data_IF_718702851831
#
_entry.id   IF_718702851831
#
_cell.length_a   1.000
_cell.length_b   1.000
_cell.length_c   1.000
_cell.angle_alpha   90.00
_cell.angle_beta   90.00
_cell.angle_gamma   90.00
#
_symmetry.space_group_name_H-M   'P 1'
#
loop_
_entity.id
_entity.type
_entity.pdbx_description
1 polymer ?
#
# COMPACT_ATOMS: atom_id res chain seq x y z
N UNK A 1 -13.72 26.47 2.27
CA UNK A 1 -13.04 24.98 1.87
C UNK A 1 -12.08 24.74 2.67
N UNK A 2 -12.88 24.15 3.97
CA UNK A 2 -11.77 24.43 5.21
C UNK A 2 -10.44 23.05 5.07
N UNK A 3 -10.27 22.98 4.08
CA UNK A 3 -8.46 22.15 3.66
C UNK A 3 -7.63 23.48 3.20
N UNK A 4 -8.22 24.17 2.37
CA UNK A 4 -7.98 25.44 1.67
C UNK A 4 -7.18 26.44 2.60
N UNK A 5 -8.34 26.69 3.43
CA UNK A 5 -8.33 27.85 4.63
C UNK A 5 -7.34 27.14 5.80
N UNK A 6 -7.19 26.22 5.71
CA UNK A 6 -6.16 25.33 7.15
C UNK A 6 -4.87 25.25 6.30
N UNK A 7 -4.80 25.60 5.21
CA UNK A 7 -3.60 25.28 4.12
C UNK A 7 -2.89 26.91 4.31
N UNK A 8 -3.76 27.67 4.32
CA UNK A 8 -3.57 29.29 4.22
C UNK A 8 -2.94 29.26 5.16
N UNK A 9 -3.96 29.52 6.87
CA UNK A 9 -3.12 29.62 8.23
C UNK A 9 -2.42 29.32 8.79
N UNK A 10 -1.03 27.72 7.53
CA UNK A 10 -0.56 27.65 8.04
C UNK A 10 0.96 27.87 7.21
N UNK A 11 0.47 28.97 6.39
CA UNK A 11 1.49 29.88 5.87
C UNK A 11 1.90 30.58 6.54
N UNK A 12 3.10 31.19 7.21
CA UNK A 12 3.58 32.23 7.95
C UNK A 12 3.82 33.39 7.13
N UNK A 13 3.67 34.47 7.62
CA UNK A 13 3.15 35.82 7.24
C UNK A 13 4.72 36.21 7.55
N UNK A 14 5.04 37.04 6.07
CA UNK A 14 6.87 37.73 6.11
C UNK A 14 7.68 36.39 5.68
N UNK A 15 7.22 35.06 4.68
CA UNK A 15 7.91 34.79 4.06
C UNK A 15 8.78 35.07 3.02
N UNK A 16 10.17 35.24 3.39
CA UNK A 16 11.67 35.49 2.16
C UNK A 16 11.07 34.73 1.27
N UNK A 17 10.87 33.24 1.10
CA UNK A 17 10.75 32.14 0.44
C UNK A 17 10.32 31.81 -0.99
N UNK A 18 9.42 32.90 -1.19
CA UNK A 18 8.25 32.80 -2.20
C UNK A 18 6.92 31.93 -1.65
N UNK A 19 6.38 31.86 -2.30
CA UNK A 19 4.79 31.58 -1.89
C UNK A 19 4.82 29.56 -2.07
N UNK A 20 4.75 28.80 -1.14
CA UNK A 20 4.58 27.46 -1.08
C UNK A 20 4.04 27.09 -2.31
N UNK A 21 4.22 26.12 -3.03
CA UNK A 21 3.84 25.46 -4.46
C UNK A 21 3.27 24.57 -4.10
N UNK A 22 1.99 23.82 -4.23
CA UNK A 22 0.59 23.17 -4.03
C UNK A 22 -0.09 22.54 -5.31
N UNK A 23 -0.41 21.40 -4.87
CA UNK A 23 -1.04 20.05 -5.66
C UNK A 23 -2.27 20.55 -5.38
N UNK A 24 -3.52 20.50 -6.32
CA UNK A 24 -5.11 19.88 -6.09
C UNK A 24 -5.37 18.87 -5.91
N UNK A 25 -5.74 18.24 -5.12
CA UNK A 25 -5.50 16.46 -5.22
C UNK A 25 -7.51 16.62 -6.09
N UNK A 26 -7.82 15.54 -6.58
CA UNK A 26 -9.05 15.62 -7.45
C UNK A 26 -9.89 14.11 -7.20
N UNK A 27 -10.83 13.85 -7.26
CA UNK A 27 -11.31 12.39 -7.52
C UNK A 27 -11.85 12.34 -9.15
N UNK A 28 -11.35 11.77 -9.98
CA UNK A 28 -12.19 11.36 -11.09
C UNK A 28 -12.93 10.38 -11.12
N UNK A 29 -13.35 10.09 -10.32
CA UNK A 29 -14.97 9.39 -9.93
C UNK A 29 -14.74 8.38 -10.92
N UNK A 30 -13.07 7.48 -10.77
CA UNK A 30 -12.56 6.16 -11.09
C UNK A 30 -11.91 5.74 -9.82
N UNK A 31 -12.37 4.02 -9.49
CA UNK A 31 -11.72 3.36 -8.85
C UNK A 31 -11.88 2.12 -9.39
N UNK A 32 -10.74 1.50 -9.37
CA UNK A 32 -10.55 0.28 -9.96
C UNK A 32 -9.67 -0.57 -8.90
N UNK A 33 -10.57 -1.85 -8.94
CA UNK A 33 -10.35 -2.78 -8.04
C UNK A 33 -9.78 -3.87 -9.37
N UNK A 34 -9.16 -4.90 -8.23
CA UNK A 34 -8.02 -6.12 -8.61
C UNK A 34 -8.28 -6.26 -10.32
N UNK A 35 -9.30 -6.80 -10.09
CA UNK A 35 -10.03 -7.40 -11.92
C UNK A 35 -11.59 -6.99 -12.56
N UNK A 36 -11.90 -5.46 -11.89
CA UNK A 36 -13.52 -5.25 -12.17
C UNK A 36 -12.86 -3.86 -12.08
N UNK A 37 -13.26 -2.93 -13.44
CA UNK A 37 -13.82 -1.74 -13.82
C UNK A 37 -15.13 -1.29 -13.49
N UNK A 38 -14.73 -0.42 -12.37
CA UNK A 38 -16.46 0.23 -11.43
C UNK A 38 -16.35 1.72 -11.65
N UNK A 39 -17.06 1.77 -12.92
CA UNK A 39 -17.88 3.09 -13.12
C UNK A 39 -18.86 3.43 -12.13
N UNK A 40 -18.16 3.37 -11.44
CA UNK A 40 -19.19 3.90 -10.12
C UNK A 40 -18.71 5.21 -8.85
N UNK A 41 -19.76 6.41 -9.68
CA UNK A 41 -19.19 7.35 -8.96
C UNK A 41 -19.48 7.25 -7.90
N UNK A 42 -18.07 6.89 -6.80
CA UNK A 42 -18.06 6.88 -4.91
C UNK A 42 -17.25 8.65 -5.25
N UNK A 43 -17.96 9.56 -5.74
CA UNK A 43 -18.19 10.93 -5.35
C UNK A 43 -18.12 11.12 -3.47
N UNK A 44 -18.30 9.83 -2.62
CA UNK A 44 -17.87 9.91 -1.82
C UNK A 44 -16.90 9.25 -1.87
N UNK A 45 -15.30 9.78 -1.44
CA UNK A 45 -14.34 9.66 -0.88
C UNK A 45 -13.89 10.94 0.43
N UNK A 46 -13.35 10.97 1.35
CA UNK A 46 -13.02 11.87 2.08
C UNK A 46 -11.92 12.64 1.27
N UNK A 47 -11.38 12.20 0.25
CA UNK A 47 -9.74 12.68 -0.15
C UNK A 47 -10.42 13.77 -1.51
N UNK A 48 -9.97 14.83 -1.55
CA UNK A 48 -9.61 15.55 -2.91
C UNK A 48 -10.98 16.01 -3.19
N UNK A 49 -10.89 16.70 -4.14
CA UNK A 49 -12.63 17.19 -4.69
C UNK A 49 -12.79 16.41 -5.87
N UNK A 50 -14.22 16.23 -5.82
CA UNK A 50 -14.42 15.70 -7.03
C UNK A 50 -14.94 16.47 -8.16
N UNK A 51 -14.22 15.56 -9.56
CA UNK A 51 -14.38 16.82 -10.97
C UNK A 51 -15.82 16.47 -11.44
N UNK A 52 -16.69 15.43 -11.46
CA UNK A 52 -18.24 15.71 -12.31
C UNK A 52 -18.99 16.79 -11.33
N UNK A 53 -18.84 17.02 -10.35
CA UNK A 53 -19.69 17.97 -9.22
C UNK A 53 -19.19 19.39 -9.66
N UNK A 54 -18.17 19.36 -10.25
CA UNK A 54 -17.41 21.06 -10.61
C UNK A 54 -16.82 21.92 -9.30
N UNK A 55 -17.01 20.83 -7.93
CA UNK A 55 -16.21 21.57 -6.63
C UNK A 55 -14.58 21.42 -6.70
N UNK A 56 -13.99 20.11 -7.62
CA UNK A 56 -12.49 20.74 -8.00
C UNK A 56 -12.37 21.52 -8.92
N UNK A 57 -13.18 22.25 -9.67
CA UNK A 57 -12.83 23.73 -10.73
C UNK A 57 -13.03 25.14 -9.71
N UNK A 58 -14.12 24.97 -8.77
CA UNK A 58 -14.33 25.81 -7.73
C UNK A 58 -13.14 25.79 -6.73
N UNK A 59 -12.16 25.22 -6.41
CA UNK A 59 -11.58 24.58 -5.65
C UNK A 59 -10.21 25.20 -6.09
N UNK A 60 -9.81 24.81 -7.52
CA UNK A 60 -8.55 24.98 -8.33
C UNK A 60 -8.81 26.90 -8.68
N UNK A 61 -9.93 27.24 -8.85
CA UNK A 61 -10.13 28.99 -8.63
C UNK A 61 -10.07 29.10 -7.51
N UNK A 62 -10.12 29.07 -6.79
CA UNK A 62 -10.01 29.43 -4.76
C UNK A 62 -8.62 29.46 -4.76
N UNK A 63 -7.86 28.45 -4.99
CA UNK A 63 -5.98 28.61 -4.88
C UNK A 63 -5.28 29.61 -5.97
N UNK A 64 -5.84 29.74 -7.23
CA UNK A 64 -5.30 30.67 -8.21
C UNK A 64 -5.49 32.16 -7.61
N UNK A 65 -6.35 32.18 -6.99
CA UNK A 65 -6.34 33.89 -6.17
C UNK A 65 -6.31 33.83 -4.69
N UNK A 66 -5.14 32.94 -4.22
CA UNK A 66 -5.11 32.80 -3.24
C UNK A 66 -3.58 33.97 -3.12
N UNK A 67 -3.29 34.55 -2.26
CA UNK A 67 -1.88 35.10 -2.40
C UNK A 67 -0.89 34.92 -1.53
N UNK A 68 -1.24 33.31 -0.96
CA UNK A 68 -0.66 33.00 -0.01
C UNK A 68 0.32 31.26 -0.68
N UNK A 69 -0.39 30.99 -1.68
CA UNK A 69 -0.08 29.67 -1.95
C UNK A 69 -0.16 29.79 -3.76
N UNK A 70 1.07 29.19 -4.38
CA UNK A 70 0.94 29.21 -5.97
C UNK A 70 0.30 27.53 -6.12
N UNK A 71 -0.86 27.74 -6.51
CA UNK A 71 -1.25 25.83 -7.49
C UNK A 71 -0.38 25.88 -8.59
N UNK A 72 0.19 24.77 -8.82
CA UNK A 72 1.12 24.41 -9.97
C UNK A 72 0.98 23.07 -10.47
N UNK A 73 -0.38 22.83 -9.96
CA UNK A 73 -0.49 21.18 -10.49
C UNK A 73 -1.78 20.54 -9.92
N UNK A 74 -1.68 19.51 -10.10
CA UNK A 74 -3.37 18.37 -9.84
C UNK A 74 -2.71 17.22 -9.41
N UNK A 75 -2.78 16.66 -8.69
CA UNK A 75 -2.47 15.17 -7.63
C UNK A 75 -4.42 14.12 -8.18
N UNK A 76 -4.01 13.04 -8.35
CA UNK A 76 -4.95 12.26 -8.31
C UNK A 76 -4.71 10.87 -7.61
N UNK A 77 -5.21 10.28 -7.32
CA UNK A 77 -4.89 8.69 -6.75
C UNK A 77 -5.86 7.72 -6.99
N UNK A 78 -6.01 6.62 -7.88
CA UNK A 78 -7.86 5.71 -8.26
C UNK A 78 -7.95 4.66 -7.50
N UNK A 79 -6.96 4.23 -6.47
CA UNK A 79 -6.95 2.90 -5.65
C UNK A 79 -5.72 2.04 -5.59
N UNK A 80 -5.56 0.99 -5.11
CA UNK A 80 -4.59 -0.01 -4.85
C UNK A 80 -4.76 -1.39 -5.00
N UNK A 81 -3.72 -1.96 -5.18
CA UNK A 81 -3.83 -3.23 -5.71
C UNK A 81 -4.66 -3.28 -7.24
N UNK A 82 -4.09 -2.80 -8.04
CA UNK A 82 -4.32 -2.74 -10.18
C UNK A 82 -3.52 -2.96 -10.24
N UNK A 83 -4.72 -4.30 -11.08
CA UNK A 83 -3.78 -4.89 -12.04
C UNK A 83 -4.37 -4.66 -13.34
N UNK A 84 -5.18 -4.15 -14.02
CA UNK A 84 -5.87 -3.85 -15.06
C UNK A 84 -4.76 -2.41 -15.69
N UNK A 85 -4.13 -2.53 -16.24
CA UNK A 85 -3.16 -0.64 -16.99
C UNK A 85 -4.34 -0.05 -17.43
N UNK A 86 -5.70 -0.39 -18.14
CA UNK A 86 -6.53 0.22 -18.77
C UNK A 86 -7.49 0.84 -18.00
N UNK A 87 -7.35 0.46 -16.48
CA UNK A 87 -8.24 1.57 -15.45
C UNK A 87 -6.78 2.95 -15.22
N UNK A 88 -5.80 2.37 -15.47
CA UNK A 88 -4.96 3.72 -15.35
C UNK A 88 -5.30 4.63 -16.87
N UNK A 89 -5.06 3.81 -17.78
CA UNK A 89 -5.23 4.74 -18.61
C UNK A 89 -6.60 5.27 -18.86
N UNK A 90 -7.84 5.02 -18.60
CA UNK A 90 -9.09 5.67 -18.28
C UNK A 90 -8.94 6.95 -17.26
N UNK A 91 -7.95 6.49 -15.98
CA UNK A 91 -7.67 7.72 -15.28
C UNK A 91 -7.05 8.74 -15.86
N UNK A 92 -6.23 8.76 -16.70
CA UNK A 92 -5.65 9.57 -17.11
C UNK A 92 -6.07 10.57 -18.23
N UNK A 93 -7.52 9.82 -19.10
CA UNK A 93 -8.44 10.67 -20.16
C UNK A 93 -8.91 11.78 -19.01
N UNK A 94 -9.56 10.99 -18.07
CA UNK A 94 -10.64 11.84 -17.41
C UNK A 94 -9.72 13.14 -16.38
N UNK A 95 -8.69 12.59 -15.90
CA UNK A 95 -7.31 14.06 -15.32
C UNK A 95 -6.70 15.10 -16.48
N UNK A 96 -6.94 14.63 -17.67
CA UNK A 96 -6.40 15.15 -18.48
C UNK A 96 -7.35 16.55 -19.16
N UNK A 97 -8.81 15.90 -19.14
CA UNK A 97 -9.98 16.59 -19.37
C UNK A 97 -9.97 17.44 -18.21
N UNK A 98 -9.69 17.24 -17.34
CA UNK A 98 -9.34 18.48 -15.87
C UNK A 98 -8.41 19.44 -15.87
N UNK A 99 -7.27 18.71 -16.24
CA UNK A 99 -5.63 19.34 -16.15
C UNK A 99 -5.45 20.02 -17.23
N UNK A 100 -5.71 20.01 -18.42
CA UNK A 100 -4.78 20.85 -19.46
C UNK A 100 -5.92 21.95 -19.70
N UNK A 101 -6.90 22.29 -19.30
CA UNK A 101 -7.57 23.74 -19.24
C UNK A 101 -7.23 24.64 -18.13
N UNK A 102 -6.61 23.99 -16.91
CA UNK A 102 -5.80 24.48 -16.16
C UNK A 102 -4.16 24.92 -16.20
N UNK A 103 -3.61 24.68 -17.59
CA UNK A 103 -2.43 25.24 -17.71
C UNK A 103 -1.62 25.16 -16.36
N UNK A 104 -1.26 24.22 -15.88
CA UNK A 104 -0.53 24.25 -14.72
C UNK A 104 0.51 23.03 -15.27
N UNK A 105 1.66 23.39 -14.59
CA UNK A 105 3.27 22.64 -15.19
C UNK A 105 3.42 21.39 -14.12
N UNK A 106 2.51 21.19 -13.00
CA UNK A 106 2.94 19.98 -12.71
C UNK A 106 1.53 18.77 -12.67
N UNK A 107 1.55 17.61 -12.90
CA UNK A 107 0.74 16.20 -12.62
C UNK A 107 1.22 15.25 -11.79
N UNK A 108 0.71 14.86 -10.79
CA UNK A 108 0.85 13.81 -10.28
C UNK A 108 -0.37 12.34 -10.21
N UNK A 109 -0.04 11.21 -10.95
CA UNK A 109 -0.94 10.21 -11.08
C UNK A 109 -0.61 9.38 -9.87
N UNK A 110 -0.41 9.66 -8.73
CA UNK A 110 -0.50 8.80 -7.84
C UNK A 110 0.04 7.47 -7.95
N UNK A 111 -0.09 6.10 -7.45
CA UNK A 111 0.12 4.80 -7.12
C UNK A 111 -0.68 3.82 -7.38
N UNK A 112 -1.04 2.88 -6.63
CA UNK A 112 -2.12 1.96 -6.48
C UNK A 112 -1.76 0.58 -7.38
N UNK A 113 -0.91 0.65 -8.33
CA UNK A 113 -0.30 -0.86 -8.93
C UNK A 113 -0.16 -1.42 -8.15
N UNK A 114 -0.90 -2.92 -8.34
CA UNK A 114 -0.91 -4.11 -7.68
C UNK A 114 0.59 -4.63 -7.44
N UNK A 115 0.67 -5.71 -6.45
CA UNK A 115 1.52 -7.18 -7.15
C UNK A 115 0.49 -8.50 -6.86
N UNK A 116 1.53 -9.41 -7.10
CA UNK A 116 0.81 -10.59 -6.88
C UNK A 116 1.20 -11.10 -4.94
N UNK A 117 0.40 -11.26 -4.15
CA UNK A 117 0.79 -11.81 -2.92
C UNK A 117 0.51 -13.38 -3.05
N UNK A 118 -0.48 -13.88 -3.86
CA UNK A 118 -0.34 -15.55 -3.98
C UNK A 118 -0.24 -16.37 -5.20
N UNK A 119 0.15 -17.45 -5.04
CA UNK A 119 0.00 -18.19 -6.34
C UNK A 119 -0.72 -17.69 -7.69
N UNK A 120 -0.74 -17.67 -8.49
CA UNK A 120 -1.81 -17.69 -9.79
C UNK A 120 -1.90 -16.13 -10.10
N UNK A 121 -1.63 -15.43 -8.91
CA UNK A 121 -1.82 -13.64 -9.16
C UNK A 121 -0.39 -13.00 -10.35
N UNK A 122 -1.49 -12.35 -11.20
CA UNK A 122 0.10 -11.66 -11.96
C UNK A 122 -0.09 -10.42 -11.86
N UNK A 123 0.55 -9.33 -12.07
CA UNK A 123 0.86 -8.24 -11.94
C UNK A 123 1.62 -7.70 -13.05
N UNK A 124 1.06 -6.54 -13.55
CA UNK A 124 2.31 -5.44 -14.10
C UNK A 124 3.11 -5.30 -13.38
N UNK A 125 4.58 -5.14 -14.41
CA UNK A 125 5.33 -4.34 -13.57
C UNK A 125 5.60 -2.92 -14.03
N UNK A 126 6.22 -2.19 -12.84
CA UNK A 126 6.49 -0.89 -12.84
C UNK A 126 6.85 -0.27 -14.06
N UNK A 127 7.75 -0.70 -14.83
CA UNK A 127 8.05 -0.20 -15.95
C UNK A 127 7.18 -0.64 -16.95
N UNK A 128 6.07 -1.72 -17.36
CA UNK A 128 5.04 -1.41 -18.04
C UNK A 128 3.95 -0.55 -17.54
N UNK A 129 3.41 -0.38 -16.26
CA UNK A 129 2.47 0.73 -16.06
C UNK A 129 3.20 2.18 -16.35
N UNK A 130 4.41 2.57 -15.79
CA UNK A 130 4.84 3.63 -16.08
C UNK A 130 5.36 3.98 -17.76
N UNK A 131 5.13 3.27 -18.66
CA UNK A 131 5.13 3.29 -20.16
C UNK A 131 3.60 3.45 -20.72
N UNK A 132 2.97 2.83 -19.89
CA UNK A 132 1.12 2.85 -20.17
C UNK A 132 0.95 3.90 -19.50
N UNK A 133 1.09 4.41 -18.37
CA UNK A 133 0.53 6.08 -17.79
C UNK A 133 1.26 7.16 -18.78
N UNK A 134 2.73 6.48 -18.98
CA UNK A 134 3.30 7.88 -20.39
C UNK A 134 2.39 8.22 -21.07
N UNK A 135 2.41 6.72 -21.80
CA UNK A 135 1.83 6.96 -23.49
C UNK A 135 0.03 7.18 -22.89
N UNK A 136 -0.38 7.29 -22.28
CA UNK A 136 -1.80 7.51 -22.37
C UNK A 136 -2.00 9.60 -21.95
N UNK A 137 -0.91 9.61 -21.12
CA UNK A 137 -0.24 11.24 -20.65
C UNK A 137 -0.69 12.00 -22.50
N UNK A 138 0.34 11.50 -23.10
CA UNK A 138 0.72 11.59 -24.49
C UNK A 138 -0.59 11.99 -25.43
N UNK A 139 -1.46 10.57 -24.96
CA UNK A 139 -2.36 10.68 -26.24
C UNK A 139 -3.33 11.35 -25.95
N UNK A 140 -3.88 11.44 -24.17
CA UNK A 140 -5.03 12.41 -23.91
C UNK A 140 -4.42 14.22 -23.89
N UNK A 141 -3.53 14.46 -24.44
CA UNK A 141 -2.98 15.80 -25.21
C UNK A 141 -2.55 16.85 -23.67
N UNK A 142 -1.99 15.96 -22.56
CA UNK A 142 -1.10 16.80 -21.60
C UNK A 142 0.32 17.41 -22.06
N UNK A 143 0.71 18.39 -22.48
CA UNK A 143 1.58 19.10 -22.48
C UNK A 143 2.89 18.92 -22.45
N UNK A 144 3.93 18.50 -23.09
CA UNK A 144 5.21 17.75 -23.37
C UNK A 144 5.94 18.45 -21.85
N UNK A 145 5.74 19.67 -21.69
CA UNK A 145 6.79 19.98 -20.80
C UNK A 145 6.01 20.28 -19.48
N UNK A 146 4.99 19.29 -19.40
CA UNK A 146 4.55 19.11 -18.13
C UNK A 146 5.64 18.21 -17.38
N UNK A 147 4.99 18.44 -15.71
CA UNK A 147 6.34 17.63 -14.96
C UNK A 147 5.65 16.40 -14.54
N UNK A 148 5.68 15.36 -15.04
CA UNK A 148 4.55 13.74 -14.73
C UNK A 148 5.23 13.71 -13.28
N UNK A 149 4.48 12.95 -12.22
CA UNK A 149 5.20 12.10 -11.16
C UNK A 149 4.39 11.04 -10.89
N UNK A 150 5.07 10.45 -9.82
CA UNK A 150 3.69 8.71 -9.72
C UNK A 150 4.32 8.84 -8.00
N UNK A 151 3.33 7.97 -7.47
CA UNK A 151 3.66 7.55 -6.05
C UNK A 151 3.42 6.19 -5.52
N UNK A 152 4.41 5.54 -6.29
CA UNK A 152 4.14 3.89 -6.23
C UNK A 152 5.00 3.30 -4.83
N UNK A 153 4.27 2.84 -4.35
CA UNK A 153 4.76 2.73 -2.48
C UNK A 153 5.11 0.41 -2.28
N UNK A 154 3.91 0.20 -2.77
CA UNK A 154 3.46 -1.36 -2.60
C UNK A 154 4.20 -1.69 -3.89
N UNK A 155 3.98 -0.97 -5.30
CA UNK A 155 5.08 -1.98 -6.24
C UNK A 155 6.23 -1.83 -5.82
N UNK A 156 7.19 -1.06 -5.14
CA UNK A 156 8.43 -0.78 -5.06
C UNK A 156 9.03 -1.83 -3.90
N UNK A 157 8.20 -1.78 -3.09
CA UNK A 157 8.81 -2.56 -1.48
C UNK A 157 8.26 -3.63 -0.81
N UNK A 158 6.92 -4.20 -1.58
CA UNK A 158 6.35 -5.01 -1.45
C UNK A 158 7.27 -6.76 -1.69
N UNK A 159 7.31 -6.81 -2.65
CA UNK A 159 8.14 -8.08 -2.87
C UNK A 159 9.90 -8.19 -2.07
N UNK A 160 10.26 -7.14 -2.08
CA UNK A 160 11.76 -7.00 -1.50
C UNK A 160 11.39 -7.62 0.13
N UNK A 161 10.61 -7.44 0.60
CA UNK A 161 10.19 -7.75 2.21
C UNK A 161 9.53 -9.69 2.06
N UNK A 162 9.58 -10.08 3.15
CA UNK A 162 9.66 -11.40 3.57
C UNK A 162 9.18 -11.61 4.96
N UNK A 163 8.31 -12.06 5.60
CA UNK A 163 8.28 -11.83 7.33
C UNK A 163 8.67 -13.68 7.54
N UNK A 164 9.73 -13.56 8.57
CA UNK A 164 9.64 -15.33 8.81
C UNK A 164 9.23 -15.30 10.56
N UNK A 165 8.73 -16.33 10.81
CA UNK A 165 8.50 -16.78 12.20
C UNK A 165 9.09 -18.39 12.10
N UNK A 166 8.93 -18.83 13.54
CA UNK A 166 9.11 -19.84 14.31
C UNK A 166 7.95 -20.20 14.71
N UNK A 167 7.73 -21.43 14.07
CA UNK A 167 6.15 -22.57 14.28
C UNK A 167 6.50 -22.69 15.86
N UNK A 168 5.45 -22.86 16.38
CA UNK A 168 5.17 -22.83 18.14
C UNK A 168 4.55 -24.32 18.33
N UNK A 169 2.98 -24.67 17.57
CA UNK A 169 2.08 -25.14 18.02
C UNK A 169 1.50 -25.72 16.73
N UNK A 170 1.19 -26.97 16.46
CA UNK A 170 0.64 -28.20 15.22
C UNK A 170 -0.53 -28.45 16.28
N UNK A 171 -1.67 -27.94 15.90
CA UNK A 171 -2.77 -28.61 16.67
C UNK A 171 -3.80 -29.24 15.05
N UNK A 172 -3.90 -30.60 15.17
CA UNK A 172 -4.65 -31.21 14.17
C UNK A 172 -6.07 -31.22 14.89
N UNK A 173 -7.42 -30.96 14.14
CA UNK A 173 -8.30 -31.53 14.61
C UNK A 173 -8.96 -32.59 13.53
N UNK A 174 -9.01 -33.52 13.38
CA UNK A 174 -9.74 -34.67 12.96
C UNK A 174 -10.69 -34.29 11.92
N UNK A 175 -10.59 -34.01 10.80
CA UNK A 175 -11.91 -34.01 9.70
C UNK A 175 -12.43 -32.49 9.67
N UNK A 176 -11.68 -31.17 10.32
CA UNK A 176 -11.85 -30.17 10.14
C UNK A 176 -10.51 -28.99 9.59
N UNK A 177 -9.69 -29.54 10.61
CA UNK A 177 -7.91 -28.67 9.63
C UNK A 177 -7.43 -28.77 11.20
N UNK A 178 -5.65 -28.70 10.20
CA UNK A 178 -4.45 -28.60 11.23
C UNK A 178 -4.49 -26.74 11.50
N UNK A 179 -4.50 -26.66 12.91
CA UNK A 179 -3.44 -25.09 12.82
C UNK A 179 -1.76 -25.25 13.22
N UNK A 180 -1.29 -24.33 12.89
CA UNK A 180 0.04 -24.25 12.82
C UNK A 180 0.10 -22.22 13.44
N UNK A 181 0.73 -22.71 14.72
CA UNK A 181 0.66 -21.10 15.27
C UNK A 181 1.99 -20.90 15.14
N UNK A 182 2.79 -19.90 14.84
CA UNK A 182 3.72 -18.76 14.34
C UNK A 182 4.02 -18.07 15.70
N UNK A 183 4.60 -16.91 15.93
CA UNK A 183 5.18 -16.68 17.00
C UNK A 183 5.40 -15.69 16.71
N UNK A 184 4.70 -14.82 15.60
CA UNK A 184 4.41 -13.26 15.30
C UNK A 184 2.41 -13.49 15.02
N UNK A 185 2.08 -12.38 14.07
CA UNK A 185 0.46 -12.64 14.14
C UNK A 185 0.12 -11.40 12.76
N UNK A 186 -1.06 -11.29 14.05
CA UNK A 186 -2.11 -9.56 13.65
C UNK A 186 -0.83 -8.22 13.80
N UNK A 187 -0.13 -8.40 14.90
CA UNK A 187 0.71 -7.38 15.32
C UNK A 187 2.02 -6.83 14.60
N UNK A 188 2.34 -8.07 13.57
CA UNK A 188 3.37 -7.37 12.86
C UNK A 188 2.75 -7.17 11.33
N UNK A 189 1.64 -8.24 11.09
CA UNK A 189 1.16 -7.98 9.64
C UNK A 189 -0.91 -8.50 9.94
N UNK A 190 -1.20 -7.34 10.43
CA UNK A 190 -2.66 -6.93 10.42
C UNK A 190 -3.42 -7.17 9.27
N UNK A 191 -2.63 -6.91 7.88
CA UNK A 191 -3.32 -7.08 6.78
C UNK A 191 -4.49 -8.26 6.28
N UNK A 192 -4.33 -9.55 6.92
CA UNK A 192 -5.22 -10.64 6.50
C UNK A 192 -6.41 -9.94 6.81
N UNK A 193 -6.32 -9.82 8.50
CA UNK A 193 -7.28 -9.35 9.63
C UNK A 193 -7.97 -7.87 9.12
N UNK A 194 -7.56 -7.41 8.62
CA UNK A 194 -8.82 -5.82 8.22
C UNK A 194 -8.80 -5.71 6.72
N UNK A 195 -8.33 -6.49 5.86
CA UNK A 195 -8.29 -6.32 4.89
C UNK A 195 -8.83 -8.04 3.78
N UNK A 196 -8.64 -8.78 4.52
CA UNK A 196 -8.71 -10.12 3.79
C UNK A 196 -7.71 -10.27 2.88
N UNK A 197 -6.44 -10.19 3.49
CA UNK A 197 -5.35 -9.95 2.44
C UNK A 197 -4.90 -11.77 2.15
N UNK A 198 -5.07 -11.94 0.96
CA UNK A 198 -4.03 -13.24 0.47
C UNK A 198 -2.53 -13.23 0.99
N UNK A 199 -1.84 -14.09 1.10
CA UNK A 199 -0.38 -14.10 1.40
C UNK A 199 -0.13 -16.14 1.10
N UNK A 200 1.18 -16.06 0.75
CA UNK A 200 1.34 -17.54 1.02
C UNK A 200 2.46 -17.50 2.15
N UNK A 201 2.89 -19.28 2.40
CA UNK A 201 3.61 -19.66 3.78
C UNK A 201 4.65 -20.56 2.77
N UNK A 202 5.49 -20.83 3.03
CA UNK A 202 6.74 -21.72 2.64
C UNK A 202 8.07 -22.03 4.01
N UNK A 203 8.62 -23.27 3.59
CA UNK A 203 9.81 -23.54 4.78
C UNK A 203 11.16 -23.00 3.87
N UNK A 204 11.67 -22.12 4.73
CA UNK A 204 12.95 -21.36 3.72
C UNK A 204 13.92 -22.60 3.59
N UNK A 205 14.03 -23.93 4.67
CA UNK A 205 14.54 -24.79 4.34
C UNK A 205 14.22 -25.94 3.41
N UNK A 206 13.16 -25.86 2.68
CA UNK A 206 12.56 -26.37 1.73
C UNK A 206 12.10 -25.75 0.56
N UNK A 207 12.49 -24.74 0.42
CA UNK A 207 11.69 -23.68 -0.45
C UNK A 207 10.53 -24.26 -1.80
N UNK A 208 11.54 -25.27 -2.15
CA UNK A 208 11.24 -25.99 -3.95
C UNK A 208 10.16 -27.23 -3.32
N UNK A 209 10.25 -27.84 -1.98
CA UNK A 209 9.69 -29.05 -1.54
C UNK A 209 7.68 -29.35 -2.30
N UNK A 210 7.55 -30.12 -2.46
CA UNK A 210 6.24 -30.68 -2.28
C UNK A 210 4.92 -29.88 -0.90
N UNK A 211 4.47 -28.97 -1.55
CA UNK A 211 3.21 -28.74 -0.54
C UNK A 211 1.91 -29.06 -0.23
N UNK A 212 1.69 -30.55 -0.23
CA UNK A 212 0.50 -31.34 -0.36
C UNK A 212 -0.05 -31.51 0.99
N UNK A 213 0.69 -30.76 2.61
CA UNK A 213 -0.39 -30.72 3.65
C UNK A 213 -0.81 -29.17 4.01
N UNK A 214 -2.24 -29.05 3.54
CA UNK A 214 -3.08 -27.70 4.13
C UNK A 214 -3.24 -28.04 5.55
N UNK A 215 -3.16 -26.54 5.95
CA UNK A 215 -3.22 -25.92 7.10
C UNK A 215 -3.60 -24.15 7.36
N UNK A 216 -4.16 -24.25 8.30
CA UNK A 216 -3.94 -22.81 8.72
C UNK A 216 -2.92 -21.98 9.63
N UNK A 217 -2.18 -21.23 8.82
CA UNK A 217 -1.10 -20.70 9.95
C UNK A 217 -1.58 -19.19 10.52
N UNK A 218 -1.70 -19.52 12.14
CA UNK A 218 -2.24 -18.34 12.93
C UNK A 218 -1.26 -17.85 13.81
N UNK A 219 -1.28 -16.67 14.44
CA UNK A 219 -0.16 -15.99 15.08
C UNK A 219 -0.40 -16.42 16.70
N UNK A 220 0.19 -15.73 17.55
CA UNK A 220 0.11 -16.21 18.98
C UNK A 220 -0.96 -15.17 19.95
N UNK A 221 -1.84 -14.38 19.58
CA UNK A 221 -2.63 -13.23 20.09
C UNK A 221 -3.74 -14.07 20.81
N UNK A 222 -4.49 -13.49 21.49
CA UNK A 222 -5.43 -14.26 22.53
C UNK A 222 -7.24 -13.51 21.13
N UNK A 223 -7.15 -13.68 19.64
CA UNK A 223 -8.11 -13.29 19.33
C UNK A 223 -8.30 -14.21 18.37
N UNK A 224 -9.47 -14.89 17.87
CA UNK A 224 -9.70 -15.68 17.26
C UNK A 224 -9.59 -15.28 15.31
N UNK A 225 -9.29 -14.20 15.20
CA UNK A 225 -9.20 -13.47 13.64
C UNK A 225 -7.82 -13.26 13.37
N UNK A 226 -6.66 -14.32 14.66
CA UNK A 226 -5.54 -14.19 14.75
C UNK A 226 -4.68 -14.71 13.74
N UNK A 227 -4.79 -14.27 12.22
CA UNK A 227 -5.05 -15.40 10.75
C UNK A 227 -3.81 -14.82 9.98
N UNK A 228 -2.89 -16.05 10.03
CA UNK A 228 -1.37 -15.36 8.92
C UNK A 228 -1.74 -15.32 7.60
N UNK A 229 -2.11 -16.98 7.37
CA UNK A 229 -2.11 -17.37 6.02
C UNK A 229 -3.56 -18.49 6.26
N UNK A 230 -4.67 -18.11 5.56
CA UNK A 230 -5.87 -18.88 6.00
C UNK A 230 -5.89 -20.64 5.53
N UNK A 231 -5.62 -20.78 3.98
CA UNK A 231 -5.11 -21.97 3.28
C UNK A 231 -3.51 -21.89 3.19
N UNK A 232 -2.78 -22.47 3.99
CA UNK A 232 -1.34 -22.57 3.55
C UNK A 232 -1.03 -24.27 3.20
N UNK A 233 -0.57 -24.23 1.84
CA UNK A 233 0.25 -25.44 1.17
C UNK A 233 1.73 -25.58 1.84
N UNK A 234 1.90 -26.54 2.63
CA UNK A 234 3.03 -26.87 3.18
C UNK A 234 3.86 -28.00 3.10
N UNK A 235 4.95 -28.04 3.18
CA UNK A 235 5.17 -29.45 3.41
C UNK A 235 5.17 -30.45 4.31
N UNK A 236 4.82 -31.65 3.88
CA UNK A 236 4.31 -32.86 4.89
C UNK A 236 5.11 -32.85 5.71
N UNK A 237 6.47 -32.26 6.18
CA UNK A 237 7.51 -32.88 7.15
C UNK A 237 7.62 -31.45 8.06
N UNK A 238 6.58 -30.49 7.98
CA UNK A 238 6.74 -29.62 8.20
C UNK A 238 6.57 -29.66 9.90
N UNK A 239 7.21 -29.31 11.03
CA UNK A 239 7.91 -29.39 12.31
C UNK A 239 7.30 -28.48 13.37
N UNK A 240 7.22 -28.25 14.62
CA UNK A 240 7.64 -27.10 15.66
C UNK A 240 8.93 -27.22 15.58
N UNK A 241 9.41 -25.58 15.78
CA UNK A 241 10.69 -25.31 15.72
C UNK A 241 11.18 -24.95 14.34
N UNK A 242 10.56 -25.03 13.45
CA UNK A 242 10.73 -24.85 11.93
C UNK A 242 10.72 -23.32 11.34
N UNK A 243 11.62 -22.56 10.70
CA UNK A 243 10.89 -21.34 10.18
C UNK A 243 10.17 -21.50 9.19
N UNK A 244 9.19 -20.47 8.97
CA UNK A 244 7.81 -20.18 8.00
C UNK A 244 8.64 -19.20 7.75
N UNK A 245 7.98 -18.59 6.65
CA UNK A 245 8.06 -17.53 5.75
C UNK A 245 7.39 -17.48 4.63
N UNK A 246 6.54 -15.98 5.11
CA UNK A 246 5.67 -15.37 4.33
C UNK A 246 6.15 -14.30 3.48
N UNK A 247 6.22 -14.35 2.29
CA UNK A 247 6.49 -13.45 1.16
C UNK A 247 5.64 -11.91 0.82
N UNK A 248 5.91 -11.40 0.26
CA UNK A 248 5.55 -9.86 -0.28
C UNK A 248 4.97 -9.10 1.18
N UNK A 249 5.69 -9.17 2.18
CA UNK A 249 5.16 -8.62 3.28
C UNK A 249 6.12 -6.93 3.90
N UNK A 250 6.86 -6.79 2.55
CA UNK A 250 7.93 -5.44 2.72
C UNK A 250 6.75 -4.35 2.87
N UNK A 251 5.70 -4.14 2.03
CA UNK A 251 4.79 -2.92 2.41
C UNK A 251 3.39 -3.38 3.36
N UNK A 252 3.55 -2.53 4.19
CA UNK A 252 2.07 -2.03 5.43
C UNK A 252 2.57 -2.88 5.99
N UNK A 253 2.64 -4.22 5.95
CA UNK A 253 3.62 -5.14 7.12
C UNK A 253 3.84 -4.37 8.37
N UNK A 254 5.24 -4.05 8.81
CA UNK A 254 6.32 -3.38 10.01
C UNK A 254 5.33 -2.07 9.94
N UNK A 255 4.56 -1.22 9.25
CA UNK A 255 4.20 0.11 9.35
C UNK A 255 3.14 -0.18 10.33
N UNK A 256 1.76 -0.74 9.85
CA UNK A 256 0.92 -0.87 10.40
C UNK A 256 1.14 -1.76 11.95
N UNK A 257 2.58 -2.21 12.50
CA UNK A 257 2.55 -2.96 13.24
C UNK A 257 2.20 -2.61 14.81
N UNK A 258 1.72 -2.96 15.73
CA UNK A 258 1.19 -2.70 17.17
C UNK A 258 1.75 -3.41 18.16
N UNK A 259 1.75 -3.29 19.28
CA UNK A 259 1.99 -3.84 20.58
C UNK A 259 0.71 -4.70 21.13
N UNK A 260 -0.07 -5.29 20.28
CA UNK A 260 -1.10 -6.15 21.04
C UNK A 260 -1.05 -7.46 21.80
N UNK A 261 -0.98 -7.23 22.71
CA UNK A 261 -0.72 -8.27 23.49
C UNK A 261 0.62 -8.01 24.28
N UNK A 262 1.20 -6.47 24.19
CA UNK A 262 2.61 -6.25 24.50
C UNK A 262 3.77 -7.31 24.37
N UNK A 263 3.09 -7.56 22.37
CA UNK A 263 4.19 -8.05 21.50
C UNK A 263 4.92 -7.37 20.90
N UNK A 264 6.73 -7.05 21.18
CA UNK A 264 7.81 -6.15 20.88
C UNK A 264 7.58 -6.16 19.26
N UNK A 265 7.98 -5.59 18.66
CA UNK A 265 7.85 -5.32 17.72
C UNK A 265 9.02 -6.07 16.98
N UNK A 266 8.75 -6.93 15.98
CA UNK A 266 9.66 -7.33 15.04
C UNK A 266 11.18 -6.62 14.57
N UNK A 267 12.03 -7.05 14.75
CA UNK A 267 13.66 -6.50 14.06
C UNK A 267 12.99 -6.58 12.19
N UNK A 268 13.83 -5.21 11.33
CA UNK A 268 14.33 -5.40 10.40
C UNK A 268 15.33 -5.45 10.08
N UNK A 269 15.61 -6.95 9.14
CA UNK A 269 17.22 -6.93 8.56
C UNK A 269 17.20 -6.90 7.11
N UNK A 270 18.21 -6.18 6.80
CA UNK A 270 18.84 -5.79 5.18
C UNK A 270 19.54 -7.07 4.53
N UNK A 271 19.33 -7.60 3.65
CA UNK A 271 19.72 -9.20 3.56
C UNK A 271 20.99 -8.66 2.28
N UNK A 272 22.27 -8.27 1.58
CA UNK A 272 22.98 -8.12 0.53
C UNK A 272 24.09 -9.24 0.40
N UNK A 273 24.19 -9.13 -0.74
CA UNK A 273 25.76 -10.11 -1.29
C UNK A 273 26.43 -10.93 0.17
N UNK A 274 25.72 -12.13 0.54
CA UNK A 274 25.74 -12.64 1.87
C UNK A 274 25.91 -11.98 2.90
N UNK A 275 25.72 -11.02 3.19
CA UNK A 275 25.58 -9.86 4.62
C UNK A 275 24.18 -9.31 5.34
N UNK A 276 23.98 -9.86 6.32
CA UNK A 276 22.75 -9.23 6.96
C UNK A 276 23.47 -8.36 7.88
N UNK A 277 22.23 -7.05 8.03
CA UNK A 277 22.38 -5.57 8.79
C UNK A 277 20.92 -5.34 9.17
N UNK A 278 21.31 -5.67 10.57
CA UNK A 278 19.69 -4.91 11.47
C UNK A 278 19.60 -3.21 10.61
N UNK A 279 18.22 -3.01 10.51
CA UNK A 279 17.98 -1.41 10.28
C UNK A 279 16.89 -0.85 11.27
N UNK A 280 16.31 -2.27 11.46
CA UNK A 280 15.44 -1.60 12.73
C UNK A 280 15.52 -2.63 14.14
N UNK A 281 15.95 -1.91 15.26
CA UNK A 281 16.50 -3.67 16.13
C UNK A 281 14.54 -4.09 16.84
N UNK A 282 14.86 -5.18 17.33
CA UNK A 282 13.98 -5.76 18.03
C UNK A 282 13.35 -4.63 19.20
N UNK A 283 12.03 -4.10 19.51
CA UNK A 283 11.61 -3.83 20.76
C UNK A 283 11.93 -4.68 21.71
N UNK A 284 12.12 -4.42 23.07
CA UNK A 284 12.15 -5.29 24.50
C UNK A 284 11.34 -4.31 25.59
N UNK A 285 10.93 -5.47 26.42
CA UNK A 285 9.75 -5.25 27.29
C UNK A 285 9.70 -3.73 27.92
N UNK A 286 11.34 -3.40 27.93
CA UNK A 286 12.26 -1.60 28.34
C UNK A 286 10.90 -0.97 27.49
N UNK A 287 11.47 -1.19 26.12
CA UNK A 287 10.76 0.10 25.10
C UNK A 287 9.07 -0.13 25.10
N UNK A 288 8.19 -0.91 25.58
CA UNK A 288 7.12 -1.13 25.75
C UNK A 288 6.30 -0.74 27.51
N UNK A 289 7.16 -0.08 28.03
CA UNK A 289 6.86 0.70 29.43
C UNK A 289 7.79 1.81 29.39
N UNK A 290 8.21 2.15 28.59
CA UNK A 290 8.79 3.98 28.12
C UNK A 290 7.77 4.66 28.61
N UNK A 291 6.58 4.38 27.92
CA UNK A 291 5.25 5.62 28.22
C UNK A 291 4.93 5.40 30.12
N UNK A 292 5.13 4.42 30.86
CA UNK A 292 4.62 3.86 32.50
C UNK A 292 5.19 5.22 33.12
N UNK A 293 4.44 5.72 34.28
CA UNK A 293 5.01 6.36 34.84
C UNK A 293 5.60 6.26 36.43
#
# INVERSE_FOLDING_TARGET
FDEIDRLEELVPTGRSSGRPKVLLRITPGIEAHTHEYVRTGQDDSKFGFTVATGVAAEAARRLRKSPLVDLVGVHAHIGSQIFLLASFVKAVEVIADFFVPLELTELCVGGGLGVAYVEGEEAPTIQQWAETVRSACISSGIPADTRVTAEPGRAVVAAAGLTLYRVGTVKDLPGIRTYVSVDGGMSDNPRPVLYGSGYEAFLPRAASAERSFLATVVGKHCESGDVVVRDACLPADLAVGDVLATPVTGAYGHSMASNYNKVPRAPVVFVRDGAARVVVRRETYEDLLRLDA
#
